data_IF_655252601020
#
_entry.id   IF_655252601020
#
_cell.length_a   1.000
_cell.length_b   1.000
_cell.length_c   1.000
_cell.angle_alpha   90.00
_cell.angle_beta   90.00
_cell.angle_gamma   90.00
#
_symmetry.space_group_name_H-M   'P 1'
#
loop_
_entity.id
_entity.type
_entity.pdbx_description
1 polymer ?
#
# COMPACT_ATOMS: atom_id res chain seq x y z
N UNK A 1 21.48 -0.51 -12.86
CA UNK A 1 20.76 -0.15 -13.63
C UNK A 1 19.47 -0.05 -12.39
N UNK A 2 18.64 1.46 -12.91
CA UNK A 2 17.24 1.48 -12.21
C UNK A 2 16.43 1.40 -13.41
N UNK A 3 14.98 0.94 -13.35
CA UNK A 3 13.88 0.35 -14.31
C UNK A 3 12.66 0.63 -13.92
N UNK A 4 11.90 1.11 -14.01
CA UNK A 4 10.74 1.09 -13.93
C UNK A 4 9.95 0.32 -14.38
N UNK A 5 9.01 -1.09 -14.22
CA UNK A 5 8.71 -1.57 -14.40
C UNK A 5 7.24 -1.93 -15.37
N UNK A 6 6.54 -1.62 -13.65
CA UNK A 6 4.91 -1.64 -13.65
C UNK A 6 4.49 -0.58 -13.04
N UNK A 7 3.24 -0.61 -13.49
CA UNK A 7 2.50 0.55 -12.42
C UNK A 7 1.33 -0.08 -12.01
N UNK A 8 0.57 -0.06 -10.68
CA UNK A 8 -0.85 -0.45 -10.56
C UNK A 8 -1.79 0.53 -9.79
N UNK A 9 -2.85 1.11 -9.73
CA UNK A 9 -3.73 1.97 -9.48
C UNK A 9 -5.23 1.42 -8.95
N UNK A 10 -5.49 1.26 -7.96
CA UNK A 10 -6.87 1.46 -7.46
C UNK A 10 -7.67 2.65 -6.67
N UNK A 11 -8.92 3.00 -7.44
CA UNK A 11 -9.33 4.09 -6.75
C UNK A 11 -9.78 3.87 -5.18
N UNK A 12 -9.36 2.67 -4.75
CA UNK A 12 -10.11 2.12 -3.34
C UNK A 12 -9.26 1.17 -2.91
N UNK A 13 -8.77 1.36 -2.00
CA UNK A 13 -7.97 -0.29 -1.48
C UNK A 13 -8.38 -0.35 -0.14
N UNK A 14 -8.36 -1.81 0.84
CA UNK A 14 -8.41 -2.21 2.01
C UNK A 14 -7.23 -2.22 2.93
N UNK A 15 -6.99 -1.60 4.10
CA UNK A 15 -5.76 -1.48 5.02
C UNK A 15 -5.87 -2.68 5.52
N UNK A 16 -5.07 -3.25 5.85
CA UNK A 16 -5.16 -4.56 6.70
C UNK A 16 -3.78 -4.48 7.53
N UNK A 17 -3.89 -4.86 9.40
CA UNK A 17 -2.96 -4.91 9.93
C UNK A 17 -3.11 -6.34 11.02
N UNK A 18 -2.35 -7.06 11.20
CA UNK A 18 -2.68 -8.35 11.77
C UNK A 18 -3.97 -9.26 12.09
N UNK A 19 -4.16 -9.58 10.47
CA UNK A 19 -5.04 -9.77 9.60
C UNK A 19 -6.27 -9.29 10.16
N UNK A 20 -6.55 -8.33 10.33
CA UNK A 20 -7.78 -7.17 10.96
C UNK A 20 -7.73 -6.02 9.52
N UNK A 21 -8.77 -5.94 9.00
CA UNK A 21 -9.09 -4.37 8.51
C UNK A 21 -9.40 -3.64 9.23
N UNK A 22 -8.42 -2.44 8.97
CA UNK A 22 -8.08 -1.10 9.91
C UNK A 22 -8.59 -0.08 9.19
N UNK A 23 -8.81 0.01 7.36
CA UNK A 23 -9.47 1.05 7.35
C UNK A 23 -9.23 1.14 5.50
N UNK A 24 -9.00 1.84 5.10
CA UNK A 24 -8.92 2.13 3.34
C UNK A 24 -8.13 3.10 3.25
N UNK A 25 -7.52 2.92 1.65
CA UNK A 25 -7.18 4.34 1.02
C UNK A 25 -7.56 4.58 -0.13
N UNK A 26 -7.55 5.72 -0.57
CA UNK A 26 -8.27 6.14 -1.59
C UNK A 26 -7.02 6.61 -2.78
N UNK A 27 -6.97 6.32 -3.81
CA UNK A 27 -5.91 6.87 -5.16
C UNK A 27 -4.86 6.29 -5.19
N UNK A 28 -4.87 4.48 -4.42
CA UNK A 28 -3.82 4.36 -4.15
C UNK A 28 -2.85 3.69 -5.92
N UNK A 29 -1.42 4.50 -5.69
CA UNK A 29 -0.78 3.53 -7.01
C UNK A 29 0.33 2.99 -6.09
N UNK A 30 0.91 2.16 -7.10
CA UNK A 30 2.44 1.31 -6.70
C UNK A 30 3.02 0.97 -8.21
N UNK A 31 4.47 1.23 -7.62
CA UNK A 31 5.19 1.26 -8.63
C UNK A 31 6.18 -0.19 -8.07
N UNK A 32 6.79 -0.76 -9.51
CA UNK A 32 7.85 -2.12 -9.09
C UNK A 32 8.88 -1.23 -9.94
N UNK A 33 9.96 -1.05 -8.93
CA UNK A 33 10.95 -1.13 -9.73
C UNK A 33 11.83 -2.21 -9.45
N UNK A 34 12.77 -2.44 -10.62
CA UNK A 34 14.04 -3.02 -10.29
C UNK A 34 15.51 -2.79 -10.66
N UNK A 35 15.65 -2.48 -9.03
CA UNK A 35 17.21 -1.77 -8.80
C UNK A 35 18.27 -2.91 -7.84
N UNK A 36 19.79 -2.72 -8.51
CA UNK A 36 20.81 -3.59 -7.65
C UNK A 36 20.19 -4.58 -8.15
N UNK A 37 19.63 -5.24 -9.20
CA UNK A 37 19.30 -6.79 -9.09
C UNK A 37 17.92 -7.38 -8.16
N UNK A 38 17.18 -6.78 -7.42
CA UNK A 38 16.03 -6.72 -6.65
C UNK A 38 15.06 -5.89 -7.09
N UNK A 39 14.02 -6.28 -6.83
CA UNK A 39 12.54 -5.79 -6.94
C UNK A 39 12.42 -4.59 -5.80
N UNK A 40 12.08 -3.70 -6.15
CA UNK A 40 11.29 -2.38 -4.85
C UNK A 40 9.85 -2.26 -5.16
N UNK A 41 8.98 -1.96 -4.21
CA UNK A 41 8.29 -1.61 -4.70
C UNK A 41 7.69 -0.14 -3.88
N UNK A 42 7.07 0.51 -4.52
CA UNK A 42 6.89 2.53 -3.38
C UNK A 42 5.64 2.39 -4.24
N UNK A 43 4.62 3.06 -3.31
CA UNK A 43 3.28 3.54 -3.82
C UNK A 43 2.93 5.11 -3.08
N UNK A 44 1.94 5.67 -3.48
CA UNK A 44 1.27 6.64 -3.02
C UNK A 44 0.02 6.79 -2.73
N UNK A 45 -0.68 7.00 -2.43
CA UNK A 45 -2.23 7.42 -1.63
C UNK A 45 -2.85 8.87 -1.49
N UNK A 46 -4.02 8.88 -1.84
CA UNK A 46 -4.32 10.37 -1.98
C UNK A 46 -4.71 10.72 -0.79
N UNK A 47 -5.40 9.70 0.15
CA UNK A 47 -6.13 9.53 1.54
C UNK A 47 -5.96 8.12 2.35
N UNK A 48 -6.03 8.38 3.79
CA UNK A 48 -5.98 6.79 4.59
C UNK A 48 -6.90 7.06 5.60
N UNK A 49 -8.24 6.72 5.44
CA UNK A 49 -9.14 6.42 6.46
C UNK A 49 -9.09 5.20 7.45
N UNK A 50 -8.79 5.36 8.61
CA UNK A 50 -9.04 4.60 9.79
C UNK A 50 -9.93 4.69 10.65
N UNK A 51 -10.40 3.75 11.35
CA UNK A 51 -11.19 3.95 12.75
C UNK A 51 -10.24 4.38 13.96
N UNK A 52 -9.28 3.94 13.94
CA UNK A 52 -8.11 4.09 15.17
C UNK A 52 -7.28 5.36 14.72
N UNK A 53 -7.46 6.49 15.44
CA UNK A 53 -6.70 7.08 15.41
C UNK A 53 -4.60 7.00 15.34
N UNK A 54 -4.35 5.85 15.90
CA UNK A 54 -3.17 5.55 16.75
C UNK A 54 -2.93 4.52 15.31
N UNK A 55 -3.83 4.53 14.79
CA UNK A 55 -3.32 3.56 13.06
C UNK A 55 -2.91 4.52 12.02
N UNK A 56 -3.04 6.02 12.26
CA UNK A 56 -3.26 7.00 11.17
C UNK A 56 -1.46 7.72 11.36
N UNK A 57 -0.23 7.50 11.58
CA UNK A 57 0.73 7.96 11.11
C UNK A 57 2.10 6.94 10.23
N UNK A 58 2.88 7.90 10.28
CA UNK A 58 4.10 7.74 9.44
C UNK A 58 5.04 6.47 10.23
N UNK A 59 5.38 5.17 9.50
CA UNK A 59 6.30 4.17 10.24
C UNK A 59 5.16 3.26 10.41
N UNK A 60 3.62 3.20 10.41
CA UNK A 60 3.06 2.03 10.20
C UNK A 60 3.39 0.84 9.75
N UNK A 61 3.26 -0.53 9.50
CA UNK A 61 2.75 -1.39 8.70
C UNK A 61 2.15 -2.09 8.57
N UNK A 62 0.90 -2.34 7.40
CA UNK A 62 0.10 -2.74 6.93
C UNK A 62 0.31 -3.86 5.95
N UNK A 63 -0.76 -4.18 5.47
CA UNK A 63 -0.88 -4.73 4.07
C UNK A 63 -2.05 -4.29 3.27
N UNK A 64 -2.00 -3.95 2.22
CA UNK A 64 -2.76 -3.00 1.21
C UNK A 64 -3.37 -4.11 0.30
N UNK A 65 -4.85 -4.33 0.31
CA UNK A 65 -5.36 -4.75 -0.52
C UNK A 65 -5.74 -4.42 -1.51
N UNK A 66 -5.72 -5.08 -3.12
CA UNK A 66 -6.61 -4.05 -4.36
C UNK A 66 -7.44 -5.58 -4.77
N UNK A 67 -8.65 -5.59 -3.69
CA UNK A 67 -9.77 -6.66 -4.06
C UNK A 67 -10.14 -7.04 -5.69
N UNK A 68 -9.84 -5.81 -6.36
CA UNK A 68 -10.97 -6.27 -7.62
C UNK A 68 -9.40 -6.60 -8.84
N UNK A 69 -8.39 -6.62 -8.32
CA UNK A 69 -7.22 -6.88 -9.02
C UNK A 69 -6.77 -8.76 -8.07
N UNK A 70 -7.42 -8.68 -7.26
CA UNK A 70 -6.94 -10.25 -6.51
C UNK A 70 -5.10 -9.94 -6.25
N UNK A 71 -5.02 -8.92 -5.59
CA UNK A 71 -3.67 -8.55 -5.76
C UNK A 71 -3.85 -8.05 -3.80
N UNK A 72 -2.49 -8.46 -2.68
CA UNK A 72 -2.02 -8.04 -1.59
C UNK A 72 -0.88 -7.44 -2.01
N UNK A 73 -0.53 -6.08 -1.46
CA UNK A 73 0.79 -5.23 -1.38
C UNK A 73 1.44 -5.57 0.12
N UNK A 74 2.37 -6.48 0.51
CA UNK A 74 2.06 -7.43 1.72
C UNK A 74 3.35 -6.38 2.41
N UNK A 75 3.86 -6.08 4.16
CA UNK A 75 4.75 -4.99 4.66
C UNK A 75 4.84 -3.89 3.80
N UNK A 76 4.12 -3.15 3.81
CA UNK A 76 3.51 -1.78 3.33
C UNK A 76 4.24 -0.97 4.84
N UNK A 77 5.15 -0.24 4.53
CA UNK A 77 5.66 0.49 5.50
C UNK A 77 5.31 2.14 5.14
N UNK A 78 3.96 2.40 5.64
CA UNK A 78 4.25 4.15 5.16
C UNK A 78 5.33 5.24 5.62
N UNK A 79 6.31 5.94 4.71
CA UNK A 79 6.89 6.27 4.87
C UNK A 79 6.94 7.88 5.50
N UNK A 80 5.79 8.51 4.75
CA UNK A 80 5.55 9.89 5.32
C UNK A 80 4.09 10.24 4.80
N UNK A 81 3.19 10.88 5.74
CA UNK A 81 1.65 11.23 5.88
C UNK A 81 1.09 12.34 5.76
N UNK A 82 1.10 13.05 5.45
CA UNK A 82 0.29 14.40 5.42
C UNK A 82 -0.77 14.70 5.91
N UNK A 83 -0.77 15.62 6.99
CA UNK A 83 -2.26 15.95 7.35
C UNK A 83 -2.70 17.46 6.47
N UNK A 84 -4.24 17.96 6.29
CA UNK A 84 -4.97 17.21 6.99
C UNK A 84 -5.70 15.88 6.27
N UNK A 85 -5.31 15.60 5.00
CA UNK A 85 -6.37 14.35 4.08
C UNK A 85 -5.47 12.96 4.20
N UNK A 86 -4.01 12.96 5.31
CA UNK A 86 -3.66 11.80 5.33
C UNK A 86 -3.25 10.69 4.13
N UNK A 87 -2.38 11.80 3.10
CA UNK A 87 -2.03 11.40 2.07
C UNK A 87 -0.72 11.30 1.87
N UNK A 88 0.43 10.45 1.13
CA UNK A 88 1.41 9.61 1.72
C UNK A 88 2.22 8.34 0.69
N UNK A 89 2.53 8.45 0.99
CA UNK A 89 3.96 7.68 0.16
C UNK A 89 4.29 6.06 1.37
N UNK A 90 4.33 4.91 0.87
CA UNK A 90 4.67 3.73 1.04
C UNK A 90 5.98 2.80 0.38
N UNK A 91 6.79 2.44 1.51
CA UNK A 91 7.54 1.30 0.96
C UNK A 91 7.28 0.13 1.02
N UNK A 92 7.06 -1.10 0.17
CA UNK A 92 6.59 -2.19 0.38
C UNK A 92 7.56 -3.31 0.03
N UNK A 93 7.65 -4.92 0.58
CA UNK A 93 8.66 -6.00 0.17
C UNK A 93 8.06 -6.30 -0.93
N UNK A 94 7.02 -7.04 -1.09
CA UNK A 94 6.66 -8.19 -1.98
C UNK A 94 4.80 -7.72 -2.38
N UNK A 95 4.41 -7.55 -4.01
CA UNK A 95 3.25 -8.19 -4.01
C UNK A 95 2.93 -9.52 -4.27
N UNK A 96 1.69 -10.02 -3.67
CA UNK A 96 1.25 -11.41 -3.89
C UNK A 96 -0.48 -11.32 -4.53
N UNK A 97 -0.59 -12.25 -5.46
CA UNK A 97 -1.20 -12.78 -6.33
C UNK A 97 -2.41 -13.82 -4.45
N UNK A 98 -3.67 -13.63 -5.04
CA UNK A 98 -4.79 -14.70 -3.91
C UNK A 98 -5.88 -14.74 -4.88
N UNK A 99 -6.49 -16.18 -4.51
CA UNK A 99 -7.62 -16.79 -4.99
C UNK A 99 -8.60 -16.91 -3.94
N UNK A 100 -9.68 -16.77 -4.30
CA UNK A 100 -10.89 -16.57 -3.25
C UNK A 100 -10.93 -15.19 -2.77
N UNK A 101 -12.42 -15.07 -1.83
CA UNK A 101 -13.01 -13.47 -0.95
C UNK A 101 -11.36 -13.54 0.19
N UNK A 102 -10.93 -12.61 0.74
CA UNK A 102 -10.47 -12.05 1.35
C UNK A 102 -10.88 -12.21 3.16
#
# INVERSE_FOLDING_TARGET
MIKMEKTCGSPKVEVMKDGKRIGHMDGMNVIQWFLKNKYKYTGTFSRFITEDPDDSHSGIRIDIVIPEKHLIIKDACIEWMKSPLNNGTFNAKRIESYEGPI
#
